data_IF_510463901630
#
_entry.id   IF_510463901630
#
_cell.length_a   1.000
_cell.length_b   1.000
_cell.length_c   1.000
_cell.angle_alpha   90.00
_cell.angle_beta   90.00
_cell.angle_gamma   90.00
#
_symmetry.space_group_name_H-M   'P 1'
#
loop_
_entity.id
_entity.type
_entity.pdbx_description
1 polymer ?
#
# COMPACT_ATOMS: atom_id res chain seq x y z
N UNK A 1 7.81 43.04 17.00
CA UNK A 1 7.42 42.48 18.20
C UNK A 1 6.10 41.18 17.62
N UNK A 2 5.20 41.71 17.25
CA UNK A 2 3.98 40.69 17.60
C UNK A 2 4.27 40.04 16.32
N UNK A 3 5.13 40.10 15.48
CA UNK A 3 5.55 39.34 13.96
C UNK A 3 5.82 38.20 15.28
N UNK A 4 7.09 38.80 15.73
CA UNK A 4 8.11 37.06 16.08
C UNK A 4 6.93 36.63 17.29
N UNK A 5 6.14 37.32 17.39
CA UNK A 5 5.09 36.31 18.77
C UNK A 5 4.83 35.08 17.90
N UNK A 6 4.36 35.57 16.89
CA UNK A 6 3.17 35.12 15.97
C UNK A 6 4.25 33.94 14.95
N UNK A 7 5.14 33.81 15.26
CA UNK A 7 6.27 33.35 14.57
C UNK A 7 6.46 32.05 15.14
N UNK A 8 6.77 32.63 16.61
CA UNK A 8 6.76 31.34 17.53
C UNK A 8 6.07 30.71 17.91
N UNK A 9 4.86 31.44 17.75
CA UNK A 9 3.11 30.44 17.75
C UNK A 9 3.12 29.87 17.18
N UNK A 10 3.63 29.89 15.90
CA UNK A 10 3.41 28.76 14.58
C UNK A 10 4.01 27.77 15.26
N UNK A 11 5.13 27.76 15.85
CA UNK A 11 6.14 26.71 15.84
C UNK A 11 5.80 26.05 17.08
N UNK A 12 5.42 26.47 18.29
CA UNK A 12 5.21 26.00 18.98
C UNK A 12 4.07 25.36 19.22
N UNK A 13 2.84 25.56 18.37
CA UNK A 13 2.24 24.62 18.30
C UNK A 13 2.64 23.21 17.76
N UNK A 14 3.56 22.98 16.78
CA UNK A 14 3.78 21.86 16.25
C UNK A 14 4.24 20.95 17.83
N UNK A 15 5.09 21.72 18.30
CA UNK A 15 5.67 20.21 19.26
C UNK A 15 5.07 20.62 20.48
N UNK A 16 4.60 21.13 20.62
CA UNK A 16 4.60 20.89 21.94
C UNK A 16 3.38 19.88 22.47
N UNK A 17 3.00 20.00 21.64
CA UNK A 17 1.95 19.60 21.77
C UNK A 17 1.79 17.92 22.10
N UNK A 18 3.20 17.71 21.93
CA UNK A 18 3.48 16.63 22.31
C UNK A 18 3.32 15.91 22.69
N UNK A 19 3.61 16.12 23.21
CA UNK A 19 3.62 15.23 24.05
C UNK A 19 2.52 14.18 24.04
N UNK A 20 1.55 14.16 24.47
CA UNK A 20 1.40 13.36 23.38
C UNK A 20 0.40 13.54 22.12
N UNK A 21 0.70 14.78 22.11
CA UNK A 21 0.62 15.12 21.35
C UNK A 21 1.04 15.25 20.02
N UNK A 22 2.66 15.09 20.51
CA UNK A 22 3.22 15.31 19.60
C UNK A 22 3.47 14.06 18.64
N UNK A 23 3.22 13.34 18.92
CA UNK A 23 3.30 12.17 17.79
C UNK A 23 2.15 12.61 16.75
N UNK A 24 1.40 12.93 17.34
CA UNK A 24 0.31 13.44 16.47
C UNK A 24 0.21 14.47 15.59
N UNK A 25 1.45 15.64 15.71
CA UNK A 25 1.70 16.02 15.31
C UNK A 25 1.72 15.76 13.79
N UNK A 26 2.85 14.82 13.81
CA UNK A 26 3.38 14.58 12.23
C UNK A 26 1.95 14.30 11.29
N UNK A 27 0.93 12.95 12.02
CA UNK A 27 0.02 13.05 11.11
C UNK A 27 -0.90 14.00 10.99
N UNK A 28 -0.91 15.22 11.91
CA UNK A 28 -1.27 16.57 11.30
C UNK A 28 -0.51 17.11 10.33
N UNK A 29 0.26 17.09 10.38
CA UNK A 29 0.99 18.44 9.31
C UNK A 29 0.68 17.33 7.80
N UNK A 30 0.45 16.03 8.11
CA UNK A 30 0.29 15.90 6.44
C UNK A 30 -1.15 15.82 6.39
N UNK A 31 -2.06 15.86 7.22
CA UNK A 31 -3.66 16.22 7.29
C UNK A 31 -3.60 18.02 6.52
N UNK A 32 -3.09 18.66 6.94
CA UNK A 32 -2.73 19.46 6.40
C UNK A 32 -2.55 19.88 4.71
N UNK A 33 -1.79 19.15 4.18
CA UNK A 33 -1.13 19.03 3.13
C UNK A 33 -2.37 18.78 2.00
N UNK A 34 -2.03 19.20 0.70
CA UNK A 34 -2.89 18.97 -0.86
C UNK A 34 -2.88 17.24 -0.59
N UNK A 35 -4.00 16.64 -0.60
CA UNK A 35 -3.83 15.14 -0.81
C UNK A 35 -4.66 14.61 -2.13
N UNK A 36 -3.54 13.97 -2.70
CA UNK A 36 -3.84 13.69 -4.27
C UNK A 36 -3.23 12.70 -4.89
N UNK A 37 -2.30 12.34 -4.06
CA UNK A 37 -1.79 11.14 -4.48
C UNK A 37 -1.27 9.89 -3.24
N UNK A 38 -0.74 8.96 -3.44
CA UNK A 38 -0.61 7.38 -2.85
C UNK A 38 0.21 6.92 -3.45
N UNK A 39 1.03 6.10 -2.86
CA UNK A 39 2.26 5.39 -2.83
C UNK A 39 1.75 4.11 -2.25
N UNK A 40 1.64 2.79 -2.91
CA UNK A 40 1.51 1.32 -3.02
C UNK A 40 2.84 0.60 -2.61
N UNK A 41 2.99 0.35 -1.88
CA UNK A 41 4.63 -0.54 -1.77
C UNK A 41 4.42 -1.32 -1.75
N UNK A 42 4.45 -2.70 -2.93
CA UNK A 42 4.90 -4.18 -1.96
C UNK A 42 6.42 -4.84 -1.88
N UNK A 43 6.57 -5.56 -0.61
CA UNK A 43 7.68 -6.11 -0.21
C UNK A 43 7.35 -7.65 -0.32
N UNK A 44 8.04 -8.29 -0.72
CA UNK A 44 8.46 -9.61 -0.24
C UNK A 44 8.17 -9.73 1.64
N UNK A 45 7.64 -11.14 2.10
CA UNK A 45 8.14 -11.44 3.48
C UNK A 45 8.90 -12.56 3.42
N UNK A 46 10.48 -12.37 3.55
CA UNK A 46 11.28 -13.13 3.13
C UNK A 46 12.20 -13.29 4.40
N UNK A 47 11.93 -13.78 5.19
CA UNK A 47 12.46 -13.84 6.48
C UNK A 47 14.24 -14.61 6.53
N UNK A 48 14.25 -15.58 5.24
CA UNK A 48 15.47 -16.47 5.47
C UNK A 48 16.29 -15.71 4.68
N UNK A 49 15.82 -14.52 3.76
CA UNK A 49 16.54 -13.92 3.04
C UNK A 49 16.99 -14.96 1.41
N UNK A 50 15.92 -15.42 1.15
CA UNK A 50 15.90 -16.84 -0.03
C UNK A 50 15.66 -16.14 -1.26
N UNK A 51 15.34 -15.35 -1.44
CA UNK A 51 15.33 -14.65 -2.77
C UNK A 51 16.80 -13.95 -3.32
N UNK A 52 17.20 -13.25 -2.39
CA UNK A 52 19.25 -12.92 -2.29
C UNK A 52 20.12 -14.27 -3.10
N UNK A 53 19.63 -15.52 -2.27
CA UNK A 53 19.81 -16.89 -2.98
C UNK A 53 20.03 -18.22 -4.16
N UNK A 54 18.81 -17.28 -4.74
CA UNK A 54 18.19 -18.28 -5.49
C UNK A 54 18.80 -17.82 -6.92
N UNK A 55 19.51 -18.68 -7.90
CA UNK A 55 20.31 -18.18 -9.06
C UNK A 55 19.08 -17.52 -9.89
N UNK A 56 19.94 -16.31 -10.56
CA UNK A 56 19.71 -15.59 -11.82
C UNK A 56 18.06 -16.22 -12.55
N UNK A 57 18.42 -17.23 -12.84
CA UNK A 57 17.75 -18.26 -13.68
C UNK A 57 16.37 -18.54 -13.13
N UNK A 58 16.46 -18.32 -11.77
CA UNK A 58 15.04 -18.94 -11.22
C UNK A 58 14.63 -17.79 -10.44
N UNK A 59 15.23 -16.71 -9.70
CA UNK A 59 15.24 -15.73 -9.33
C UNK A 59 14.13 -14.44 -10.33
N UNK A 60 14.77 -14.15 -11.38
CA UNK A 60 14.48 -13.17 -12.61
C UNK A 60 13.22 -13.80 -13.08
N UNK A 61 13.19 -14.55 -13.50
CA UNK A 61 11.49 -15.33 -14.12
C UNK A 61 9.97 -14.97 -12.92
N UNK A 62 10.80 -15.02 -11.83
CA UNK A 62 9.69 -15.08 -10.32
C UNK A 62 9.60 -13.45 -10.42
N UNK A 63 10.63 -12.74 -10.46
CA UNK A 63 10.03 -11.39 -10.30
C UNK A 63 9.44 -10.68 -11.39
N UNK A 64 10.01 -11.45 -12.93
CA UNK A 64 9.08 -10.74 -13.76
C UNK A 64 7.77 -11.25 -13.42
N UNK A 65 7.09 -12.35 -13.11
CA UNK A 65 5.95 -12.75 -13.08
C UNK A 65 5.26 -12.15 -11.73
N UNK A 66 6.01 -11.40 -10.90
CA UNK A 66 5.30 -10.60 -9.93
C UNK A 66 4.77 -9.14 -10.26
N UNK A 67 5.84 -8.95 -11.32
CA UNK A 67 5.64 -7.60 -12.15
C UNK A 67 4.60 -7.75 -12.99
N UNK A 68 4.34 -8.85 -14.03
CA UNK A 68 3.38 -8.83 -15.04
C UNK A 68 1.85 -8.57 -14.41
N UNK A 69 2.22 -9.36 -12.46
CA UNK A 69 0.28 -9.29 -12.23
C UNK A 69 0.10 -8.49 -11.47
N UNK A 70 1.22 -7.85 -11.29
CA UNK A 70 1.06 -6.20 -10.24
C UNK A 70 0.74 -5.44 -11.61
N UNK A 71 1.56 -5.20 -12.90
CA UNK A 71 1.13 -4.59 -13.85
C UNK A 71 -0.57 -4.84 -14.60
N UNK A 72 -0.94 -5.74 -14.15
CA UNK A 72 -2.36 -6.48 -14.70
C UNK A 72 -3.30 -6.02 -13.63
N UNK A 73 -3.11 -5.75 -12.29
CA UNK A 73 -3.90 -5.75 -11.20
C UNK A 73 -4.32 -4.35 -11.54
N UNK A 74 -2.98 -3.54 -12.10
CA UNK A 74 -3.40 -2.39 -11.88
C UNK A 74 -4.21 -1.46 -13.37
N UNK A 75 -4.02 -2.44 -14.27
CA UNK A 75 -5.16 -1.99 -15.66
C UNK A 75 -6.43 -2.61 -14.73
N UNK A 76 -6.66 -3.57 -14.69
CA UNK A 76 -8.12 -4.11 -14.72
C UNK A 76 -8.90 -3.46 -13.55
N UNK A 77 -7.93 -2.93 -12.11
CA UNK A 77 -8.48 -1.85 -11.05
C UNK A 77 -8.82 -1.13 -12.01
N UNK A 78 -8.15 -0.32 -12.20
CA UNK A 78 -7.82 1.38 -12.15
C UNK A 78 -9.53 1.48 -13.88
N UNK A 79 -9.88 -0.01 -14.37
CA UNK A 79 -11.11 0.05 -14.99
C UNK A 79 -12.16 0.44 -14.29
N UNK A 80 -12.26 0.17 -12.79
CA UNK A 80 -13.66 0.04 -11.85
C UNK A 80 -13.97 1.63 -11.97
N UNK A 81 -15.69 2.00 -12.32
CA UNK A 81 -16.19 3.07 -12.44
C UNK A 81 -16.11 3.39 -10.87
N UNK A 82 -15.67 3.02 -10.19
CA UNK A 82 -15.76 3.87 -8.15
C UNK A 82 -14.37 4.41 -8.56
N UNK A 83 -13.15 4.25 -9.21
CA UNK A 83 -12.20 4.84 -9.28
C UNK A 83 -11.61 5.58 -10.20
N UNK A 84 -12.56 5.78 -11.51
CA UNK A 84 -12.58 6.96 -12.14
C UNK A 84 -12.10 8.06 -11.80
N UNK A 85 -11.18 8.40 -12.35
CA UNK A 85 -9.76 9.83 -12.08
C UNK A 85 -9.34 9.68 -11.44
N UNK A 86 -8.49 7.91 -11.28
CA UNK A 86 -7.49 7.93 -10.52
C UNK A 86 -6.47 7.27 -11.82
N UNK A 87 -5.12 7.56 -11.93
CA UNK A 87 -4.30 7.12 -12.67
C UNK A 87 -2.85 6.58 -12.18
N UNK A 88 -2.40 5.92 -12.41
CA UNK A 88 -0.98 5.07 -12.39
C UNK A 88 -0.14 6.41 -13.02
N UNK A 89 1.16 6.67 -12.17
CA UNK A 89 2.22 7.66 -12.69
C UNK A 89 3.43 6.89 -13.06
N UNK A 90 3.53 5.70 -12.45
CA UNK A 90 4.50 4.99 -12.95
C UNK A 90 4.37 3.15 -13.30
N UNK A 91 5.08 2.70 -14.05
CA UNK A 91 4.87 1.24 -14.29
C UNK A 91 5.88 0.69 -13.51
N UNK A 92 4.93 -0.53 -12.59
CA UNK A 92 5.93 -1.14 -11.27
C UNK A 92 6.49 -1.91 -11.93
N UNK A 93 7.87 -1.91 -11.45
CA UNK A 93 8.80 -3.31 -11.18
C UNK A 93 9.21 -3.69 -10.33
N UNK A 94 9.11 -5.33 -10.23
CA UNK A 94 9.59 -6.04 -8.77
C UNK A 94 10.89 -6.05 -9.61
N UNK A 95 11.72 -5.62 -8.27
CA UNK A 95 12.84 -6.29 -8.09
C UNK A 95 13.39 -6.92 -6.49
N UNK A 96 14.00 -7.12 -5.90
CA UNK A 96 14.52 -7.95 -4.65
C UNK A 96 14.26 -7.16 -3.21
N UNK A 97 13.89 -5.77 -3.83
CA UNK A 97 13.03 -5.18 -2.23
C UNK A 97 12.17 -4.55 -2.56
N UNK A 98 11.27 -5.55 -3.69
CA UNK A 98 9.75 -5.53 -3.77
C UNK A 98 8.98 -4.33 -5.14
N UNK A 99 8.05 -3.89 -5.13
CA UNK A 99 7.84 -2.83 -6.01
C UNK A 99 7.37 -1.24 -5.68
N UNK A 100 6.77 -0.78 -6.14
CA UNK A 100 5.76 0.65 -6.20
C UNK A 100 4.78 0.79 -7.02
N UNK A 101 4.22 1.21 -6.37
CA UNK A 101 2.91 1.98 -7.60
C UNK A 101 2.59 3.38 -7.12
N UNK A 102 2.73 4.63 -7.91
CA UNK A 102 2.45 5.59 -7.33
C UNK A 102 1.04 6.11 -7.91
N UNK A 103 -0.08 6.13 -7.54
CA UNK A 103 -1.52 6.79 -7.71
C UNK A 103 -1.66 8.23 -7.85
N UNK A 104 -2.33 8.37 -8.60
CA UNK A 104 -2.83 10.12 -8.65
C UNK A 104 -4.31 10.61 -8.96
N UNK A 105 -4.59 11.59 -7.91
CA UNK A 105 -6.06 11.76 -8.71
C UNK A 105 -5.97 13.00 -9.36
N UNK A 106 -6.71 12.97 -10.93
CA UNK A 106 -7.21 13.57 -12.12
C UNK A 106 -8.01 14.83 -12.00
N UNK A 107 -8.58 14.78 -10.73
CA UNK A 107 -9.71 15.79 -10.26
C UNK A 107 -9.92 15.27 -8.68
N UNK A 108 -10.39 16.66 -8.22
CA UNK A 108 -11.03 16.73 -6.94
C UNK A 108 -12.17 15.58 -6.22
N UNK A 109 -12.58 14.84 -7.64
CA UNK A 109 -13.55 13.76 -6.69
C UNK A 109 -13.02 12.72 -6.94
N UNK A 110 -12.01 12.26 -7.15
CA UNK A 110 -11.00 10.82 -7.83
C UNK A 110 -10.48 10.46 -6.19
N UNK A 111 -10.87 9.23 -5.77
CA UNK A 111 -10.67 8.59 -4.53
C UNK A 111 -9.61 7.48 -4.97
N UNK A 112 -8.85 8.61 -4.38
CA UNK A 112 -7.13 7.67 -4.95
C UNK A 112 -6.55 7.20 -3.51
N UNK A 113 -7.32 7.92 -2.02
CA UNK A 113 -7.12 6.25 -1.35
C UNK A 113 -7.59 5.41 -1.21
N UNK A 114 -8.73 4.98 -1.19
CA UNK A 114 -9.21 3.84 -2.22
C UNK A 114 -8.95 3.00 -2.74
N UNK A 115 -8.63 3.61 -4.14
CA UNK A 115 -7.46 3.30 -4.92
C UNK A 115 -6.23 2.21 -4.94
N UNK A 116 -5.99 3.11 -3.51
CA UNK A 116 -4.50 2.57 -3.49
C UNK A 116 -4.91 1.66 -2.78
N UNK A 117 -5.44 1.32 -1.52
CA UNK A 117 -5.89 0.44 -0.09
C UNK A 117 -6.43 -0.93 -1.67
N UNK A 118 -7.93 -0.85 -2.37
CA UNK A 118 -7.57 -1.78 -3.32
C UNK A 118 -6.72 -2.27 -4.16
N UNK A 119 -5.99 -1.84 -4.24
CA UNK A 119 -4.86 -2.38 -5.59
C UNK A 119 -4.07 -3.08 -4.42
N UNK A 120 -3.36 -2.48 -3.26
CA UNK A 120 -3.06 -3.01 -2.51
C UNK A 120 -3.54 -4.51 -1.91
N UNK A 121 -5.20 -4.39 -1.95
CA UNK A 121 -5.40 -5.80 -1.04
C UNK A 121 -5.60 -6.77 -2.22
N UNK A 122 -5.66 -6.25 -3.65
CA UNK A 122 -5.77 -7.31 -5.15
C UNK A 122 -4.83 -7.70 -4.94
N UNK A 123 -3.99 -7.12 -4.85
CA UNK A 123 -2.26 -8.00 -5.16
C UNK A 123 -1.89 -8.73 -3.92
N UNK A 124 -2.18 -8.56 -3.07
CA UNK A 124 -2.12 -9.73 -1.50
C UNK A 124 -2.89 -11.10 -2.17
N UNK A 125 -4.40 -10.92 -2.88
CA UNK A 125 -4.75 -11.65 -2.85
C UNK A 125 -3.85 -12.43 -3.93
N UNK A 126 -4.25 -11.82 -5.21
CA UNK A 126 -3.31 -12.57 -6.48
C UNK A 126 -2.13 -13.37 -6.10
N UNK A 127 -0.94 -12.52 -5.24
CA UNK A 127 0.13 -13.03 -4.67
C UNK A 127 -0.14 -14.35 -3.87
N UNK A 128 -1.13 -14.35 -3.22
CA UNK A 128 -1.26 -15.57 -1.93
C UNK A 128 -1.72 -16.65 -2.73
N UNK A 129 -2.68 -16.57 -4.05
CA UNK A 129 -2.95 -17.58 -5.01
C UNK A 129 -1.89 -17.98 -5.32
N UNK A 130 -0.95 -17.48 -6.18
CA UNK A 130 0.48 -17.39 -6.85
C UNK A 130 1.12 -18.59 -6.12
N UNK A 131 1.37 -17.96 -4.87
CA UNK A 131 2.24 -18.60 -3.70
C UNK A 131 1.63 -20.16 -3.17
N UNK A 132 0.70 -20.35 -3.11
CA UNK A 132 -0.10 -21.13 -2.84
C UNK A 132 0.17 -22.56 -3.44
N UNK A 133 -0.44 -22.32 -5.22
CA UNK A 133 -0.29 -23.03 -6.41
C UNK A 133 1.64 -23.57 -6.25
N UNK A 134 2.36 -22.37 -6.54
CA UNK A 134 4.01 -22.29 -6.45
C UNK A 134 4.21 -23.36 -5.63
N UNK A 135 3.76 -23.13 -4.22
CA UNK A 135 4.38 -24.26 -3.25
C UNK A 135 4.11 -25.55 -3.52
N UNK A 136 2.54 -25.89 -4.13
CA UNK A 136 1.75 -27.24 -4.27
C UNK A 136 2.92 -27.82 -5.30
N UNK A 137 3.43 -27.01 -6.30
CA UNK A 137 3.89 -27.29 -7.72
C UNK A 137 5.49 -27.61 -7.08
N UNK A 138 5.75 -27.29 -5.56
CA UNK A 138 7.29 -27.20 -5.61
C UNK A 138 8.16 -25.94 -6.69
N UNK A 139 7.69 -25.06 -6.51
CA UNK A 139 7.85 -24.06 -6.79
C UNK A 139 8.60 -22.95 -5.92
N UNK A 140 9.66 -22.29 -6.28
CA UNK A 140 9.65 -20.86 -4.97
C UNK A 140 8.70 -19.92 -5.48
N UNK A 141 8.24 -19.41 -4.09
CA UNK A 141 7.44 -17.76 -3.99
C UNK A 141 7.37 -17.81 -2.47
N UNK A 142 6.66 -16.38 -2.36
CA UNK A 142 7.10 -15.76 -1.44
C UNK A 142 5.96 -14.98 -0.51
N UNK A 143 5.60 -15.16 0.17
CA UNK A 143 4.41 -14.44 0.98
C UNK A 143 4.90 -13.06 0.54
N UNK A 144 4.17 -11.71 0.37
CA UNK A 144 4.02 -10.58 0.40
C UNK A 144 3.55 -9.71 1.43
N UNK A 145 3.64 -8.56 1.55
CA UNK A 145 2.94 -7.78 2.45
C UNK A 145 2.71 -6.01 1.92
N UNK A 146 2.01 -5.62 1.72
CA UNK A 146 2.00 -4.00 1.64
C UNK A 146 1.91 -2.74 2.26
N UNK A 147 1.73 -2.10 1.97
CA UNK A 147 1.81 -0.73 2.40
C UNK A 147 1.36 0.62 1.11
N UNK A 148 0.21 1.39 1.97
CA UNK A 148 0.04 2.55 1.61
C UNK A 148 -0.12 3.86 2.01
N UNK A 149 0.71 4.43 1.46
CA UNK A 149 0.79 5.95 2.22
C UNK A 149 0.88 6.99 1.21
N UNK A 150 0.66 8.41 1.80
CA UNK A 150 0.87 9.48 1.37
C UNK A 150 2.45 10.06 0.92
N UNK A 151 2.61 10.20 -0.35
CA UNK A 151 3.85 10.49 -0.62
C UNK A 151 4.93 11.20 0.06
N UNK A 152 4.51 11.69 1.10
CA UNK A 152 5.60 12.25 1.94
C UNK A 152 6.26 11.15 3.24
N UNK A 153 4.86 10.13 3.16
CA UNK A 153 5.30 9.32 4.40
C UNK A 153 6.13 7.72 3.47
N UNK A 154 6.56 8.10 2.18
CA UNK A 154 7.09 6.97 1.83
C UNK A 154 8.04 6.09 2.70
N UNK A 155 8.98 7.10 2.80
CA UNK A 155 10.12 6.20 3.34
C UNK A 155 9.46 5.56 5.03
N UNK A 156 8.76 6.15 5.59
CA UNK A 156 8.42 6.23 7.23
C UNK A 156 7.01 5.08 6.88
N UNK A 157 6.60 4.70 5.69
CA UNK A 157 6.01 2.70 5.75
C UNK A 157 6.93 1.95 5.48
N UNK A 158 8.12 2.73 4.28
CA UNK A 158 9.05 0.99 4.32
C UNK A 158 9.44 0.79 5.32
N UNK A 159 9.72 1.82 6.47
CA UNK A 159 10.18 0.96 7.46
C UNK A 159 9.44 0.47 8.81
N UNK A 160 7.92 0.77 8.40
CA UNK A 160 6.74 0.33 8.52
C UNK A 160 6.99 -1.33 8.96
N UNK A 161 7.06 -1.48 7.14
CA UNK A 161 6.59 -2.55 6.54
C UNK A 161 7.76 -3.64 7.26
N UNK A 162 9.28 -3.19 7.71
CA UNK A 162 10.21 -4.22 8.01
C UNK A 162 9.94 -3.85 9.71
N UNK A 163 8.93 -3.20 10.84
CA UNK A 163 8.99 -3.75 12.09
C UNK A 163 8.11 -3.87 12.82
N UNK A 164 6.78 -3.32 11.88
CA UNK A 164 5.73 -4.24 12.22
C UNK A 164 4.55 -5.11 11.48
N UNK A 165 4.98 -4.84 10.19
CA UNK A 165 4.23 -5.81 9.29
C UNK A 165 4.52 -6.81 9.05
N UNK A 166 2.86 -7.68 8.96
CA UNK A 166 3.43 -9.29 9.21
C UNK A 166 3.49 -10.11 7.47
N UNK A 167 3.44 -10.99 7.36
CA UNK A 167 3.04 -11.54 6.07
C UNK A 167 1.48 -11.09 5.52
N UNK A 168 1.06 -11.33 4.79
CA UNK A 168 -0.01 -10.72 3.97
C UNK A 168 -1.05 -10.07 4.99
N UNK A 169 -0.15 -9.15 5.79
CA UNK A 169 -0.81 -7.42 6.12
C UNK A 169 -0.83 -6.34 5.15
N UNK A 170 -1.72 -5.73 5.23
CA UNK A 170 -1.41 -4.20 4.89
C UNK A 170 -1.62 -2.80 5.99
N UNK A 171 -0.24 -2.34 5.36
CA UNK A 171 -0.56 -1.31 6.96
C UNK A 171 -1.15 0.12 5.81
N UNK A 172 -1.28 1.01 6.58
CA UNK A 172 -2.10 2.06 6.12
C UNK A 172 -1.12 3.53 6.57
N UNK A 173 -0.89 4.44 6.37
CA UNK A 173 -0.41 6.02 6.67
C UNK A 173 -0.89 6.69 6.41
N UNK A 174 -1.88 7.48 6.22
CA UNK A 174 -2.62 8.36 5.34
C UNK A 174 -3.13 9.57 6.08
N UNK A 175 -2.89 10.65 5.65
CA UNK A 175 -3.83 12.20 6.18
C UNK A 175 -5.58 11.71 5.98
N UNK A 176 -5.61 12.56 7.00
CA UNK A 176 -7.34 12.30 7.30
C UNK A 176 -8.43 12.45 6.46
N UNK A 177 -7.44 13.16 4.73
CA UNK A 177 -8.35 12.99 3.82
C UNK A 177 -8.21 11.96 3.30
N UNK A 178 -7.32 11.07 3.12
CA UNK A 178 -7.44 9.96 2.78
C UNK A 178 -8.49 8.38 3.39
N UNK A 179 -7.71 8.80 4.74
CA UNK A 179 -9.04 8.02 5.69
C UNK A 179 -10.57 8.15 5.78
N UNK A 180 -10.91 9.33 5.04
CA UNK A 180 -12.32 10.08 5.19
C UNK A 180 -12.41 9.32 3.46
N UNK A 181 -11.33 8.91 2.91
CA UNK A 181 -11.89 8.11 1.19
C UNK A 181 -12.32 6.62 1.63
N UNK A 182 -11.67 6.05 2.67
CA UNK A 182 -11.61 4.86 2.35
C UNK A 182 -12.49 3.91 4.18
N UNK A 183 -12.35 5.06 5.02
CA UNK A 183 -13.67 4.46 6.69
C UNK A 183 -14.70 4.01 6.27
N UNK A 184 -15.69 4.38 4.87
CA UNK A 184 -17.04 3.22 4.68
C UNK A 184 -16.77 2.63 4.17
N UNK A 185 -15.43 1.93 3.45
CA UNK A 185 -14.91 0.48 2.64
C UNK A 185 -14.22 -0.69 3.44
N UNK A 186 -13.39 0.07 4.05
CA UNK A 186 -13.05 -0.63 5.15
C UNK A 186 -12.90 -1.01 6.55
N UNK A 187 -12.35 -1.86 7.38
CA UNK A 187 -12.06 -2.16 8.84
C UNK A 187 -10.63 -1.37 9.36
N UNK A 188 -10.67 -0.95 10.22
CA UNK A 188 -8.73 -0.55 10.79
C UNK A 188 -8.89 -1.05 11.64
N UNK A 189 -7.37 -1.45 11.82
CA UNK A 189 -7.08 -1.58 13.52
C UNK A 189 -6.01 -0.78 13.93
N UNK A 190 -5.40 -0.76 15.37
CA UNK A 190 -3.99 -0.16 15.67
C UNK A 190 -2.96 -0.74 15.63
N UNK A 191 -1.95 -0.34 15.15
CA UNK A 191 -0.66 -0.84 16.08
C UNK A 191 -1.19 -1.30 17.73
N UNK A 192 -0.77 -2.91 17.87
CA UNK A 192 -0.41 -2.77 19.69
C UNK A 192 0.69 -2.63 19.70
N UNK A 193 0.94 -1.42 21.02
CA UNK A 193 2.08 -1.69 21.87
C UNK A 193 2.88 -0.77 20.83
N UNK A 194 2.62 0.63 20.52
CA UNK A 194 3.47 1.39 19.46
C UNK A 194 4.26 2.18 20.17
N UNK A 195 4.92 1.81 19.82
CA UNK A 195 6.86 2.39 20.01
C UNK A 195 7.68 4.15 19.46
N UNK A 196 7.15 3.99 18.32
CA UNK A 196 6.88 5.37 17.39
C UNK A 196 5.83 6.16 17.21
N UNK A 197 6.52 7.17 16.79
CA UNK A 197 5.56 8.10 16.42
C UNK A 197 4.61 7.48 15.87
N UNK A 198 5.47 7.07 14.36
CA UNK A 198 4.96 6.58 13.24
C UNK A 198 3.88 5.28 13.41
N UNK A 199 4.43 4.37 14.14
CA UNK A 199 3.58 3.37 14.53
C UNK A 199 2.45 4.06 15.31
N UNK A 200 2.02 4.56 16.14
CA UNK A 200 0.43 5.03 16.92
C UNK A 200 -0.27 5.55 15.24
N UNK A 201 0.37 6.08 14.29
CA UNK A 201 -0.32 6.70 13.67
C UNK A 201 -0.96 5.71 12.53
N UNK A 202 -0.16 4.40 11.86
CA UNK A 202 0.01 4.08 11.16
C UNK A 202 -1.63 3.09 11.58
N UNK A 203 -2.64 2.32 10.42
CA UNK A 203 -4.04 1.44 10.50
C UNK A 203 -3.15 0.32 9.88
N UNK A 204 -3.42 -1.01 10.15
CA UNK A 204 -3.77 -1.92 10.06
C UNK A 204 -5.37 -2.30 9.15
N UNK A 205 -4.76 -2.92 7.78
CA UNK A 205 -6.45 -3.30 7.39
C UNK A 205 -7.23 -4.13 7.70
N UNK A 206 -8.11 -4.22 8.42
CA UNK A 206 -8.60 -5.51 9.16
C UNK A 206 -9.95 -5.96 8.21
N UNK A 207 -10.24 -5.46 6.77
CA UNK A 207 -11.20 -6.23 6.10
C UNK A 207 -11.77 -5.08 5.76
N UNK A 208 -12.49 -5.70 4.14
CA UNK A 208 -13.49 -4.75 3.81
C UNK A 208 -14.73 -4.83 3.42
N UNK A 209 -15.71 -4.18 3.45
CA UNK A 209 -16.94 -4.21 3.00
C UNK A 209 -17.47 -5.37 1.80
N UNK A 210 -18.36 -6.06 1.98
CA UNK A 210 -18.97 -6.77 1.00
C UNK A 210 -18.66 -6.62 -0.09
N UNK A 211 -19.30 -5.45 -0.48
CA UNK A 211 -19.23 -4.87 -2.06
C UNK A 211 -17.74 -4.66 -2.77
N UNK A 212 -16.98 -4.05 -1.58
CA UNK A 212 -15.69 -4.09 -1.95
C UNK A 212 -14.69 -5.14 -2.23
N UNK A 213 -15.28 -6.01 -1.62
CA UNK A 213 -14.43 -7.71 -1.45
C UNK A 213 -14.93 -8.25 -2.71
N UNK A 214 -16.32 -7.92 -2.53
CA UNK A 214 -17.05 -8.52 -4.79
C UNK A 214 -16.44 -8.08 -6.02
N UNK A 215 -15.96 -6.61 -5.20
CA UNK A 215 -15.48 -5.86 -6.77
C UNK A 215 -14.12 -6.58 -6.95
N UNK A 216 -13.03 -6.90 -5.81
CA UNK A 216 -11.34 -7.45 -5.94
C UNK A 216 -11.71 -8.81 -6.15
N UNK A 217 -13.06 -9.37 -5.41
CA UNK A 217 -12.64 -11.05 -6.47
C UNK A 217 -12.93 -10.81 -7.91
N UNK A 218 -14.03 -10.00 -8.36
CA UNK A 218 -14.22 -9.59 -9.97
C UNK A 218 -12.58 -9.53 -10.65
N UNK A 219 -12.06 -8.76 -10.24
CA UNK A 219 -11.00 -8.21 -10.87
C UNK A 219 -9.42 -8.95 -10.58
N UNK A 220 -9.66 -9.65 -9.49
CA UNK A 220 -8.88 -11.05 -9.54
C UNK A 220 -8.83 -12.13 -10.52
N UNK A 221 -10.50 -12.23 -10.75
CA UNK A 221 -10.44 -13.39 -11.39
C UNK A 221 -10.39 -12.93 -12.53
N UNK A 222 -10.96 -11.54 -13.05
CA UNK A 222 -10.56 -11.06 -14.16
C UNK A 222 -8.96 -11.43 -14.64
N UNK A 223 -7.87 -11.10 -13.79
CA UNK A 223 -6.72 -10.59 -14.00
C UNK A 223 -6.22 -12.43 -14.06
N UNK A 224 -6.65 -12.93 -13.42
CA UNK A 224 -6.23 -14.46 -13.28
C UNK A 224 -6.68 -15.30 -14.99
N UNK A 225 -7.57 -15.11 -15.40
CA UNK A 225 -7.56 -15.40 -16.42
C UNK A 225 -6.84 -14.61 -17.51
N UNK A 226 -6.63 -13.42 -17.58
CA UNK A 226 -4.95 -12.93 -18.68
C UNK A 226 -4.35 -13.55 -18.58
N UNK A 227 -3.61 -14.35 -16.95
CA UNK A 227 -2.67 -15.11 -16.77
C UNK A 227 -2.44 -16.20 -17.41
N UNK A 228 -3.63 -17.23 -17.50
CA UNK A 228 -3.85 -18.51 -17.63
C UNK A 228 -4.03 -18.77 -19.33
N UNK A 229 -4.52 -17.19 -20.04
CA UNK A 229 -4.51 -17.07 -21.33
C UNK A 229 -2.70 -16.87 -22.18
N UNK A 230 -2.53 -16.04 -21.26
CA UNK A 230 -0.75 -15.85 -21.61
C UNK A 230 -0.04 -17.28 -21.56
N UNK A 231 -0.32 -18.07 -20.65
CA UNK A 231 0.45 -19.52 -20.23
C UNK A 231 0.33 -20.34 -21.62
N UNK A 232 -1.07 -20.00 -22.30
CA UNK A 232 -1.71 -21.09 -23.60
C UNK A 232 -1.21 -20.78 -24.75
N UNK A 233 -1.16 -19.44 -25.04
CA UNK A 233 -0.79 -19.17 -25.57
C UNK A 233 0.89 -18.85 -25.67
#
# INVERSE_FOLDING_TARGET
>A
DNLKDQVTAGKDNNHDSHKSNGSNGMARLSANRPFDSVSVQIVFHDEFNMLERLAPSQRLPYLALCTQLLNQAVTELLKQPLLLGVSAINEPHFDESGAYVMLKADNSHATVALAGVMLAKLYLMLNKIIHDKHIELSRFALPAKAGVSDNAQVEAMSHLLESVGKKEQMLILLPNAGIKQINHHVQLQSVMRPTTVYERECAIFDGGNDAMIQRLADVRNAVLMIEETEEQG
#
